data_IF_709074564374
#
_entry.id   IF_709074564374
#
_cell.length_a   1.000
_cell.length_b   1.000
_cell.length_c   1.000
_cell.angle_alpha   90.00
_cell.angle_beta   90.00
_cell.angle_gamma   90.00
#
_symmetry.space_group_name_H-M   'P 1'
#
loop_
_entity.id
_entity.type
_entity.pdbx_description
1 polymer ?
#
# COMPACT_ATOMS: atom_id res chain seq x y z
N UNK A 1 5.82 -17.54 -14.54
CA UNK A 1 6.95 -18.20 -13.89
C UNK A 1 6.24 -17.32 -12.49
N UNK A 2 6.09 -18.77 -11.70
CA UNK A 2 5.46 -18.76 -10.20
C UNK A 2 6.14 -17.92 -9.38
N UNK A 3 4.93 -17.50 -8.24
CA UNK A 3 5.61 -16.06 -7.37
C UNK A 3 6.72 -16.62 -6.18
N UNK A 4 6.99 -17.58 -6.12
CA UNK A 4 8.07 -18.24 -5.40
C UNK A 4 9.41 -18.74 -5.69
N UNK A 5 9.62 -18.50 -7.21
CA UNK A 5 10.41 -18.57 -7.83
C UNK A 5 11.14 -17.17 -8.19
N UNK A 6 10.33 -16.44 -7.89
CA UNK A 6 10.52 -14.48 -8.00
C UNK A 6 10.91 -14.04 -7.13
N UNK A 7 10.08 -14.33 -5.20
CA UNK A 7 10.81 -14.37 -4.42
C UNK A 7 12.71 -14.84 -4.25
N UNK A 8 12.53 -16.19 -4.53
CA UNK A 8 13.93 -16.61 -4.35
C UNK A 8 14.91 -15.72 -4.93
N UNK A 9 14.68 -15.30 -5.95
CA UNK A 9 15.43 -14.75 -7.19
C UNK A 9 15.74 -13.10 -6.40
N UNK A 10 14.80 -12.67 -6.07
CA UNK A 10 15.10 -11.23 -5.42
C UNK A 10 15.62 -11.19 -4.13
N UNK A 11 15.64 -12.92 -3.11
CA UNK A 11 16.57 -12.93 -2.04
C UNK A 11 18.05 -13.36 -2.47
N UNK A 12 18.38 -13.86 -3.46
CA UNK A 12 19.48 -13.78 -3.43
C UNK A 12 20.22 -12.80 -4.17
N UNK A 13 19.32 -11.44 -4.67
CA UNK A 13 20.03 -10.66 -5.23
C UNK A 13 20.59 -9.95 -3.75
N UNK A 14 19.25 -9.60 -3.67
CA UNK A 14 19.38 -9.05 -2.37
C UNK A 14 21.11 -9.49 -1.34
N UNK A 15 21.29 -10.47 -0.67
CA UNK A 15 22.05 -11.17 -0.63
C UNK A 15 23.55 -11.11 -0.70
N UNK A 16 23.28 -11.19 -2.34
CA UNK A 16 24.24 -10.29 -3.26
C UNK A 16 24.85 -9.48 -3.23
N UNK A 17 24.02 -8.45 -2.56
CA UNK A 17 24.62 -7.21 -2.39
C UNK A 17 26.19 -6.99 -1.36
N UNK A 18 27.17 -6.04 -2.09
CA UNK A 18 28.27 -6.32 -1.51
C UNK A 18 28.17 -5.63 -0.06
N UNK A 19 29.16 -5.67 0.75
CA UNK A 19 29.21 -5.00 1.83
C UNK A 19 28.54 -5.52 3.18
N UNK A 20 27.78 -6.52 3.40
CA UNK A 20 27.45 -6.98 4.33
C UNK A 20 25.64 -7.76 4.62
N UNK A 21 25.49 -7.54 5.54
CA UNK A 21 23.49 -7.87 5.34
C UNK A 21 22.82 -6.84 4.56
N UNK A 22 22.30 -6.86 3.59
CA UNK A 22 21.46 -6.18 2.78
C UNK A 22 20.45 -5.21 3.59
N UNK A 23 20.77 -3.79 3.56
CA UNK A 23 19.58 -2.86 4.53
C UNK A 23 18.44 -2.98 3.76
N UNK A 24 16.99 -3.38 4.13
CA UNK A 24 15.88 -3.19 3.51
C UNK A 24 14.99 -2.43 4.37
N UNK A 25 14.90 -1.29 3.68
CA UNK A 25 13.87 -0.10 4.68
C UNK A 25 12.32 -0.08 4.24
N UNK A 26 11.61 0.22 5.12
CA UNK A 26 10.19 0.27 4.55
C UNK A 26 9.83 1.11 5.19
N UNK A 27 9.44 2.50 4.45
CA UNK A 27 9.07 3.98 4.37
C UNK A 27 7.58 4.24 4.67
N UNK A 28 7.00 3.18 5.92
CA UNK A 28 5.98 3.27 6.07
C UNK A 28 5.40 3.77 8.18
N UNK A 29 4.02 4.62 8.00
CA UNK A 29 3.60 4.29 9.35
C UNK A 29 2.70 3.10 9.69
N UNK A 30 2.24 2.73 8.26
CA UNK A 30 0.71 2.42 8.57
C UNK A 30 1.37 0.58 9.39
N UNK A 31 0.58 -0.14 10.58
CA UNK A 31 0.39 -1.46 10.93
C UNK A 31 0.33 -2.54 9.69
N UNK A 32 -0.49 -2.04 9.09
CA UNK A 32 -1.19 -3.59 7.82
C UNK A 32 0.06 -3.55 6.87
N UNK A 33 0.67 -2.57 6.42
CA UNK A 33 2.05 -2.81 5.69
C UNK A 33 2.94 -3.63 6.20
N UNK A 34 3.19 -2.85 7.55
CA UNK A 34 4.16 -3.61 8.42
C UNK A 34 3.90 -5.48 8.17
N UNK A 35 2.70 -5.73 8.79
CA UNK A 35 2.57 -7.07 8.68
C UNK A 35 2.54 -7.91 7.51
N UNK A 36 2.26 -7.40 6.11
CA UNK A 36 2.86 -7.74 4.78
C UNK A 36 4.17 -7.74 4.55
N UNK A 37 4.87 -6.71 5.06
CA UNK A 37 6.03 -7.38 5.07
C UNK A 37 6.84 -7.62 5.55
N UNK A 38 6.48 -8.61 7.31
CA UNK A 38 6.75 -9.40 8.04
C UNK A 38 6.42 -10.81 7.20
N UNK A 39 5.62 -11.31 6.34
CA UNK A 39 5.79 -12.20 5.58
C UNK A 39 6.47 -12.22 4.34
N UNK A 40 6.86 -11.21 3.64
CA UNK A 40 7.57 -11.20 2.65
C UNK A 40 8.84 -11.03 3.03
N UNK A 41 9.41 -10.19 4.31
CA UNK A 41 10.87 -10.53 4.60
C UNK A 41 11.58 -11.90 4.85
N UNK A 42 10.43 -12.69 5.44
CA UNK A 42 10.48 -14.44 5.64
C UNK A 42 10.84 -15.37 4.90
N UNK A 43 9.59 -14.66 3.94
CA UNK A 43 9.76 -15.60 2.57
C UNK A 43 11.68 -14.84 1.80
N UNK A 44 11.76 -13.93 1.62
CA UNK A 44 12.89 -13.03 0.90
C UNK A 44 14.21 -13.60 2.00
N UNK A 45 13.79 -14.28 3.16
CA UNK A 45 15.15 -14.25 3.84
C UNK A 45 16.19 -13.38 4.43
N UNK A 46 15.36 -12.26 4.60
CA UNK A 46 15.82 -10.90 4.76
C UNK A 46 15.49 -10.00 6.51
N UNK A 47 16.00 -9.11 7.20
CA UNK A 47 15.50 -8.10 7.99
C UNK A 47 15.14 -6.89 7.11
N UNK A 48 14.19 -6.18 7.28
CA UNK A 48 13.91 -5.03 7.29
C UNK A 48 13.92 -4.12 8.54
N UNK A 49 13.98 -2.74 8.61
CA UNK A 49 14.07 -1.51 9.25
C UNK A 49 12.52 -0.68 8.87
N UNK A 50 12.01 -0.29 9.70
CA UNK A 50 10.85 0.99 9.52
C UNK A 50 11.12 2.64 9.57
N UNK A 51 11.25 3.20 8.49
CA UNK A 51 11.41 4.80 8.96
C UNK A 51 10.53 5.28 8.15
N UNK A 52 10.14 6.59 9.36
CA UNK A 52 8.73 7.48 8.91
C UNK A 52 9.20 8.70 7.72
N UNK A 53 8.37 8.69 6.55
CA UNK A 53 8.64 9.94 5.82
C UNK A 53 8.31 10.82 6.44
N UNK A 54 7.69 11.63 7.14
CA UNK A 54 7.03 12.75 7.99
C UNK A 54 6.77 14.29 6.80
N UNK A 55 5.76 13.90 5.73
CA UNK A 55 5.83 14.39 4.94
C UNK A 55 4.18 14.98 4.82
N UNK A 56 3.38 16.28 4.37
CA UNK A 56 2.71 16.87 4.43
C UNK A 56 1.92 16.31 2.91
N UNK A 57 1.32 14.78 3.39
CA UNK A 57 0.43 14.25 1.77
C UNK A 57 -0.47 15.18 1.23
N UNK A 58 -1.02 15.97 2.11
CA UNK A 58 -2.38 16.88 1.32
C UNK A 58 -1.99 18.08 0.52
N UNK A 59 -0.63 18.63 0.85
CA UNK A 59 0.20 19.04 -0.35
C UNK A 59 0.13 18.50 -1.49
N UNK A 60 0.23 17.24 -1.63
CA UNK A 60 0.64 16.64 -2.87
C UNK A 60 -1.16 16.16 -3.39
N UNK A 61 -1.32 16.91 -4.54
CA UNK A 61 -3.16 16.66 -5.94
C UNK A 61 -1.95 16.11 -6.73
N UNK A 62 -3.07 14.91 -7.11
CA UNK A 62 -2.99 14.66 -8.83
C UNK A 62 -4.86 14.34 -9.18
N UNK A 63 -5.21 14.24 -10.11
CA UNK A 63 -6.34 13.76 -10.50
C UNK A 63 -6.13 12.48 -10.80
N UNK A 64 -5.48 12.04 -11.39
CA UNK A 64 -5.65 10.47 -11.39
C UNK A 64 -5.03 9.89 -10.00
N UNK A 65 -5.33 8.70 -9.48
CA UNK A 65 -5.47 7.88 -8.09
C UNK A 65 -4.15 7.78 -8.40
N UNK A 66 -4.03 7.01 -9.99
CA UNK A 66 -2.97 6.32 -9.72
C UNK A 66 -1.18 7.03 -10.04
N UNK A 67 -1.91 8.08 -10.64
CA UNK A 67 -0.35 9.52 -10.34
C UNK A 67 -0.25 9.95 -9.13
N UNK A 68 -1.36 10.07 -8.08
CA UNK A 68 -1.36 10.42 -6.99
C UNK A 68 -0.72 9.54 -5.60
N UNK A 69 -1.24 8.34 -5.72
CA UNK A 69 -0.44 7.25 -5.09
C UNK A 69 1.36 7.00 -5.54
N UNK A 70 1.66 6.57 -6.66
CA UNK A 70 2.69 7.35 -7.09
C UNK A 70 4.42 8.66 -6.83
N UNK A 71 3.32 9.80 -6.61
CA UNK A 71 3.64 11.07 -6.19
C UNK A 71 4.15 11.01 -4.63
N UNK A 72 2.79 10.65 -3.91
CA UNK A 72 3.02 10.52 -2.67
C UNK A 72 4.02 9.57 -2.22
N UNK A 73 4.33 8.22 -2.57
CA UNK A 73 5.06 7.30 -2.73
C UNK A 73 7.14 7.94 -2.77
N UNK A 74 7.37 8.65 -4.11
CA UNK A 74 8.07 9.15 -4.14
C UNK A 74 8.38 10.12 -3.61
N UNK A 75 7.48 11.11 -2.92
CA UNK A 75 7.89 12.48 -1.83
C UNK A 75 8.63 11.31 -0.51
N UNK A 76 7.23 10.27 -0.26
CA UNK A 76 8.20 9.68 1.37
C UNK A 76 9.28 8.95 0.74
N UNK A 77 9.90 8.56 -0.41
CA UNK A 77 11.00 7.99 -0.81
C UNK A 77 12.32 9.10 -0.66
N UNK A 78 11.69 10.12 -1.19
CA UNK A 78 12.68 11.84 -0.88
C UNK A 78 13.15 12.36 0.26
N UNK A 79 12.20 12.35 1.07
CA UNK A 79 12.29 12.87 2.64
C UNK A 79 13.03 11.46 3.13
N UNK A 80 12.95 10.47 2.92
CA UNK A 80 13.66 9.36 3.77
C UNK A 80 15.10 9.24 3.86
N UNK A 81 15.11 9.67 2.33
CA UNK A 81 16.87 9.79 2.02
C UNK A 81 17.24 10.61 2.17
N UNK A 82 16.58 11.93 2.29
CA UNK A 82 17.33 13.52 2.46
C UNK A 82 17.25 13.53 4.20
N UNK A 83 16.72 13.05 5.06
CA UNK A 83 16.63 12.43 6.40
C UNK A 83 17.73 11.77 6.91
N UNK A 84 18.07 10.99 6.23
CA UNK A 84 19.37 9.61 5.99
C UNK A 84 20.30 9.74 5.54
N UNK A 85 20.70 11.01 4.51
CA UNK A 85 21.77 10.84 3.37
C UNK A 85 22.68 10.35 4.30
N UNK A 86 23.35 10.54 4.98
CA UNK A 86 24.31 10.02 5.72
C UNK A 86 24.72 8.62 6.69
N UNK A 87 23.45 7.72 6.10
CA UNK A 87 23.09 6.80 6.80
C UNK A 87 22.77 5.81 5.81
N UNK A 88 21.94 6.06 4.71
CA UNK A 88 21.03 5.54 3.69
C UNK A 88 21.69 5.98 2.16
N UNK A 89 22.30 6.39 1.79
CA UNK A 89 22.66 7.23 0.50
C UNK A 89 23.97 6.24 0.74
N UNK A 90 24.10 5.51 -0.80
CA UNK A 90 25.22 4.69 -1.35
C UNK A 90 25.55 3.18 -0.55
N UNK A 91 24.36 3.04 0.24
CA UNK A 91 24.43 1.15 1.19
C UNK A 91 23.79 0.38 0.06
N UNK A 92 23.98 -0.82 0.39
CA UNK A 92 24.06 -1.70 -0.47
C UNK A 92 22.49 -2.03 0.04
N UNK A 93 21.59 -1.98 -0.37
CA UNK A 93 19.73 -2.04 -0.23
C UNK A 93 18.72 -1.62 -1.09
N UNK A 94 17.58 -1.59 -0.47
CA UNK A 94 16.40 -1.03 -0.79
C UNK A 94 15.67 -0.06 -0.14
N UNK A 95 15.38 0.75 -0.56
CA UNK A 95 13.93 1.37 0.15
C UNK A 95 12.78 1.06 -0.39
N UNK A 96 12.06 1.16 0.60
CA UNK A 96 10.35 0.53 -0.32
C UNK A 96 9.40 1.37 0.68
N UNK A 97 9.12 2.25 -0.35
CA UNK A 97 7.84 3.25 0.26
C UNK A 97 6.34 3.24 -0.58
N UNK A 98 5.08 3.45 -0.25
CA UNK A 98 4.09 3.00 -0.64
C UNK A 98 2.89 4.20 -0.15
N UNK A 99 2.45 4.73 -1.08
CA UNK A 99 0.93 5.53 -0.75
C UNK A 99 -0.33 4.51 -1.25
N UNK A 100 -1.30 4.76 -0.68
CA UNK A 100 -2.80 4.10 -0.50
C UNK A 100 -4.05 4.72 -0.91
N UNK A 101 -4.74 4.86 -1.99
CA UNK A 101 -5.85 5.76 -1.77
C UNK A 101 -7.24 4.40 -2.12
N UNK A 102 -8.93 5.37 -1.74
CA UNK A 102 -10.45 4.44 -1.92
C UNK A 102 -10.51 5.24 -3.09
N UNK A 103 -11.01 4.72 -4.36
CA UNK A 103 -12.05 5.64 -4.74
C UNK A 103 -13.41 4.83 -4.93
N UNK A 104 -13.83 5.14 -5.42
CA UNK A 104 -15.56 5.10 -6.19
C UNK A 104 -15.30 5.34 -7.22
N UNK A 105 -16.38 4.18 -8.84
CA UNK A 105 -16.59 4.22 -9.83
C UNK A 105 -15.50 3.89 -11.04
N UNK A 106 -15.30 4.28 -11.67
CA UNK A 106 -14.11 3.68 -12.63
C UNK A 106 -12.86 4.04 -12.45
N UNK A 107 -11.68 3.21 -12.26
CA UNK A 107 -10.65 3.81 -11.89
C UNK A 107 -9.70 4.56 -12.85
N UNK A 108 -9.42 5.94 -12.77
CA UNK A 108 -8.30 6.88 -13.61
C UNK A 108 -8.54 8.37 -13.15
N UNK A 109 -8.30 9.16 -14.45
CA UNK A 109 -8.99 10.46 -14.38
C UNK A 109 -9.87 10.53 -13.80
N UNK A 110 -10.36 11.32 -12.94
CA UNK A 110 -12.12 12.37 -12.33
C UNK A 110 -12.57 10.97 -11.64
N UNK A 111 -11.83 10.45 -11.21
CA UNK A 111 -12.37 9.10 -10.23
C UNK A 111 -12.68 9.62 -8.91
N UNK A 112 -13.94 9.39 -7.85
CA UNK A 112 -13.53 10.00 -6.92
C UNK A 112 -12.97 9.64 -5.91
N UNK A 113 -12.27 9.61 -5.15
CA UNK A 113 -11.19 9.59 -4.23
C UNK A 113 -11.96 10.03 -3.06
N UNK A 114 -12.00 8.59 -2.44
CA UNK A 114 -12.62 8.70 -0.69
C UNK A 114 -11.41 8.98 0.27
N UNK A 115 -11.85 10.07 1.11
CA UNK A 115 -11.12 9.88 2.39
C UNK A 115 -11.33 9.57 3.37
N UNK A 116 -11.05 9.45 4.86
CA UNK A 116 -11.91 8.96 5.84
C UNK A 116 -12.58 9.88 5.94
N UNK A 117 -13.78 9.80 6.87
CA UNK A 117 -15.10 10.14 7.17
C UNK A 117 -14.48 11.16 7.85
N UNK A 118 -14.95 12.30 7.70
CA UNK A 118 -15.47 13.29 8.91
C UNK A 118 -16.53 13.27 9.67
N UNK A 119 -17.64 12.75 9.56
CA UNK A 119 -18.57 12.24 10.05
C UNK A 119 -19.61 10.86 10.10
N UNK A 120 -20.22 10.46 10.93
CA UNK A 120 -21.16 9.11 11.14
C UNK A 120 -22.11 9.77 10.01
N UNK A 121 -22.36 10.69 9.78
CA UNK A 121 -23.40 10.79 8.30
C UNK A 121 -22.92 10.60 6.99
N UNK A 122 -21.18 11.13 7.30
CA UNK A 122 -20.71 10.82 5.47
C UNK A 122 -19.90 9.04 5.55
N UNK A 123 -19.86 8.32 6.85
CA UNK A 123 -19.19 7.12 6.70
C UNK A 123 -20.51 6.39 6.11
N UNK A 124 -22.44 6.48 6.55
CA UNK A 124 -22.82 5.93 6.59
C UNK A 124 -23.41 6.11 5.05
N UNK A 125 -23.58 7.19 4.30
CA UNK A 125 -23.59 7.45 3.32
C UNK A 125 -22.28 6.69 2.10
N UNK A 126 -21.43 7.17 2.64
CA UNK A 126 -20.30 6.03 2.00
C UNK A 126 -20.57 4.89 1.46
N UNK A 127 -20.61 4.12 2.76
CA UNK A 127 -20.79 3.05 3.04
C UNK A 127 -21.54 1.97 2.29
N UNK A 128 -23.06 2.61 2.45
CA UNK A 128 -24.57 2.79 1.72
C UNK A 128 -24.48 2.24 0.68
N UNK A 129 -23.11 3.36 -0.45
CA UNK A 129 -23.40 3.31 -1.78
C UNK A 129 -22.62 1.92 -2.04
N UNK A 130 -21.64 1.52 -1.74
CA UNK A 130 -20.38 0.58 -2.09
C UNK A 130 -21.35 -0.59 -2.98
N UNK A 131 -22.44 -1.01 -2.97
CA UNK A 131 -23.29 -1.82 -3.01
C UNK A 131 -23.53 -1.48 -4.75
N UNK A 132 -23.59 0.10 -5.18
CA UNK A 132 -23.82 0.43 -6.20
C UNK A 132 -22.87 0.83 -7.07
N UNK A 133 -22.06 1.11 -5.91
CA UNK A 133 -20.85 1.69 -7.01
C UNK A 133 -19.65 1.22 -5.80
N UNK A 134 -19.34 0.00 -6.70
CA UNK A 134 -17.74 -0.25 -5.65
C UNK A 134 -16.64 0.38 -5.73
N UNK A 135 -16.02 0.13 -4.19
CA UNK A 135 -14.90 0.57 -3.67
C UNK A 135 -13.33 0.15 -4.73
N UNK A 136 -12.48 0.89 -5.01
CA UNK A 136 -11.20 -0.20 -5.35
C UNK A 136 -10.28 0.77 -4.40
N UNK A 137 -9.85 0.02 -3.84
CA UNK A 137 -7.76 0.15 -3.52
C UNK A 137 -7.27 0.68 -4.61
N UNK A 138 -6.08 1.53 -4.98
CA UNK A 138 -5.58 2.17 -5.67
C UNK A 138 -3.53 2.16 -4.57
N UNK A 139 -2.96 1.05 -5.01
CA UNK A 139 -1.88 1.66 -4.47
C UNK A 139 -0.71 1.49 -5.24
N UNK A 140 0.47 2.57 -4.50
CA UNK A 140 0.76 2.98 -5.35
C UNK A 140 2.42 2.56 -4.45
N UNK A 141 3.69 1.73 -5.31
CA UNK A 141 4.65 1.43 -4.15
C UNK A 141 6.00 1.99 -5.46
N UNK A 142 6.91 1.93 -5.15
CA UNK A 142 8.27 2.85 -5.20
C UNK A 142 9.31 1.97 -4.30
N UNK A 143 10.28 1.28 -5.31
CA UNK A 143 11.45 0.31 -4.73
C UNK A 143 12.82 1.30 -5.44
N UNK A 144 13.35 1.95 -4.80
CA UNK A 144 14.81 3.01 -4.23
C UNK A 144 15.86 1.62 -4.29
N UNK A 145 16.61 1.55 -5.62
CA UNK A 145 17.94 0.88 -4.85
C UNK A 145 18.70 1.93 -4.44
N UNK A 146 19.18 1.88 -3.42
CA UNK A 146 19.91 2.68 -2.31
C UNK A 146 21.64 2.80 -2.83
N UNK A 147 22.34 2.32 -3.47
CA UNK A 147 23.69 1.77 -4.21
C UNK A 147 23.47 2.67 -5.10
N UNK A 148 22.66 2.53 -5.82
CA UNK A 148 22.55 3.10 -7.20
C UNK A 148 21.65 4.81 -7.58
N UNK A 149 20.30 4.93 -6.72
CA UNK A 149 19.86 5.66 -6.76
C UNK A 149 18.35 4.98 -7.77
N UNK A 150 18.49 4.14 -8.85
CA UNK A 150 17.36 3.81 -9.48
C UNK A 150 16.52 3.75 -8.39
N UNK A 151 15.12 3.82 -9.30
CA UNK A 151 13.56 3.61 -8.31
C UNK A 151 12.78 2.94 -9.62
N UNK A 152 12.26 1.67 -8.90
CA UNK A 152 11.30 1.19 -10.04
C UNK A 152 9.77 1.08 -9.36
N UNK A 153 8.88 1.60 -10.57
CA UNK A 153 7.40 1.97 -9.79
C UNK A 153 6.21 1.03 -10.26
N UNK A 154 5.57 1.01 -9.73
CA UNK A 154 4.40 0.62 -10.26
C UNK A 154 3.08 1.12 -9.30
N UNK A 155 1.63 0.82 -9.95
CA UNK A 155 0.49 0.80 -9.36
C UNK A 155 -0.08 -0.71 -9.05
N UNK A 156 -0.77 -0.85 -8.28
CA UNK A 156 -1.74 -2.00 -8.31
C UNK A 156 -3.28 -1.73 -7.93
N UNK A 157 -4.20 -2.16 -8.37
CA UNK A 157 -5.49 -2.10 -8.19
C UNK A 157 -6.25 -2.96 -7.44
N UNK A 158 -7.53 -2.82 -6.33
CA UNK A 158 -8.16 -4.32 -6.18
C UNK A 158 -9.39 -3.66 -5.67
N UNK A 159 -10.50 -4.17 -6.95
CA UNK A 159 -11.86 -3.61 -6.86
C UNK A 159 -12.61 -4.37 -5.68
N UNK A 160 -13.48 -3.96 -4.57
CA UNK A 160 -14.32 -4.97 -3.82
C UNK A 160 -15.70 -4.73 -4.38
N UNK A 161 -16.35 -6.05 -4.39
CA UNK A 161 -17.71 -5.69 -4.55
C UNK A 161 -18.82 -6.39 -3.39
N UNK A 162 -19.51 -5.64 -3.09
CA UNK A 162 -20.19 -6.02 -1.85
C UNK A 162 -21.81 -6.66 -1.94
N UNK A 163 -22.27 -7.91 -1.53
CA UNK A 163 -23.43 -8.20 -2.35
C UNK A 163 -24.68 -7.79 -1.49
N UNK A 164 -24.57 -7.29 -0.40
CA UNK A 164 -25.88 -6.60 -0.27
C UNK A 164 -25.65 -5.47 0.91
N UNK A 165 -26.16 -4.48 1.09
CA UNK A 165 -26.17 -3.39 1.55
C UNK A 165 -25.89 -3.95 3.57
N UNK A 166 -25.05 -2.95 3.48
CA UNK A 166 -24.89 -2.93 5.11
C UNK A 166 -26.01 -2.92 6.07
N UNK A 167 -26.32 -4.17 7.19
CA UNK A 167 -27.55 -3.34 8.15
C UNK A 167 -27.11 -2.62 8.67
N UNK A 168 -28.24 -1.74 8.91
CA UNK A 168 -27.93 -0.19 10.04
C UNK A 168 -27.54 -0.73 11.20
N UNK A 169 -27.52 -2.28 12.00
CA UNK A 169 -26.91 -2.38 12.87
C UNK A 169 -25.27 -2.35 13.12
N UNK A 170 -25.23 -3.19 12.10
CA UNK A 170 -23.52 -3.26 11.49
C UNK A 170 -22.48 -2.09 11.46
N UNK A 171 -23.25 -1.26 10.66
CA UNK A 171 -23.02 0.58 10.83
C UNK A 171 -23.17 1.20 11.74
N UNK A 172 -23.93 1.38 13.01
CA UNK A 172 -23.79 1.52 14.00
C UNK A 172 -22.68 1.19 15.31
N UNK A 173 -22.42 -0.28 14.48
CA UNK A 173 -21.27 -0.80 15.37
C UNK A 173 -19.82 -0.36 15.57
N UNK A 174 -19.74 -0.85 13.75
CA UNK A 174 -18.64 -0.11 13.23
C UNK A 174 -18.38 1.80 13.92
N UNK A 175 -19.29 2.13 13.89
CA UNK A 175 -19.43 3.94 14.18
C UNK A 175 -19.37 3.89 15.96
N UNK A 176 -19.57 2.76 16.77
CA UNK A 176 -18.90 2.95 18.06
C UNK A 176 -17.28 2.69 18.07
N UNK A 177 -17.20 1.87 17.17
CA UNK A 177 -15.63 0.77 17.91
C UNK A 177 -14.94 2.31 17.18
N UNK A 178 -15.50 2.75 16.34
CA UNK A 178 -14.78 4.69 15.92
C UNK A 178 -13.20 4.50 14.70
N UNK A 179 -12.87 3.42 14.51
CA UNK A 179 -12.09 2.82 13.31
C UNK A 179 -12.15 3.25 12.14
N UNK A 180 -13.30 3.42 11.60
CA UNK A 180 -13.96 4.11 10.16
C UNK A 180 -13.82 5.46 9.96
N UNK A 181 -12.92 6.04 11.32
CA UNK A 181 -12.79 7.10 10.98
C UNK A 181 -11.16 7.56 10.41
N UNK A 182 -10.80 6.53 10.60
CA UNK A 182 -8.84 6.57 10.72
C UNK A 182 -8.79 5.67 8.96
N UNK A 183 -9.95 5.36 8.62
CA UNK A 183 -9.45 4.32 7.28
C UNK A 183 -10.17 5.21 6.20
N UNK A 184 -9.77 5.41 5.55
CA UNK A 184 -10.04 5.54 3.76
C UNK A 184 -11.39 5.56 3.08
N UNK A 185 -12.48 5.25 2.93
CA UNK A 185 -13.42 5.25 2.37
C UNK A 185 -14.84 4.45 3.93
N UNK A 186 -13.73 4.63 4.99
CA UNK A 186 -14.49 4.28 6.07
C UNK A 186 -14.44 2.25 6.42
N UNK A 187 -14.68 1.57 5.48
CA UNK A 187 -14.56 0.50 5.52
C UNK A 187 -13.01 -0.49 6.00
N UNK A 188 -13.52 -1.12 6.66
CA UNK A 188 -11.70 -2.61 6.85
C UNK A 188 -12.50 -3.62 5.98
N UNK A 189 -11.45 -4.15 5.09
CA UNK A 189 -12.17 -5.58 4.47
C UNK A 189 -11.79 -7.03 5.72
N UNK A 190 -11.06 -6.66 6.26
CA UNK A 190 -10.77 -7.44 7.40
C UNK A 190 -11.63 -7.75 8.59
N UNK A 191 -12.27 -6.72 8.48
CA UNK A 191 -13.58 -6.47 10.26
C UNK A 191 -14.50 -7.28 10.14
N UNK A 192 -14.78 -8.61 11.22
CA UNK A 192 -15.85 -9.27 11.05
C UNK A 192 -17.06 -9.61 10.61
N UNK A 193 -17.71 -7.94 11.23
CA UNK A 193 -18.66 -7.22 10.52
C UNK A 193 -18.48 -7.01 9.20
N UNK A 194 -17.89 -7.02 8.45
CA UNK A 194 -17.60 -6.54 6.83
C UNK A 194 -17.42 -7.70 6.20
N UNK A 195 -16.16 -8.41 6.63
CA UNK A 195 -16.34 -9.72 5.77
C UNK A 195 -17.18 -10.66 5.37
N UNK A 196 -18.59 -10.75 5.81
CA UNK A 196 -19.81 -11.85 5.48
C UNK A 196 -20.33 -10.55 4.47
N UNK A 197 -20.31 -9.19 4.33
CA UNK A 197 -20.86 -8.95 2.81
C UNK A 197 -20.27 -8.83 1.98
N UNK A 198 -19.08 -9.33 1.87
CA UNK A 198 -17.82 -8.77 0.39
C UNK A 198 -17.98 -10.51 -0.52
N UNK A 199 -18.92 -10.02 -1.55
CA UNK A 199 -19.11 -10.99 -2.46
C UNK A 199 -18.06 -11.42 -3.64
N UNK A 200 -16.76 -10.04 -4.08
CA UNK A 200 -16.45 -10.48 -4.84
C UNK A 200 -14.46 -9.39 -4.43
N UNK A 201 -13.61 -10.11 -4.32
CA UNK A 201 -12.43 -9.23 -4.90
C UNK A 201 -11.83 -9.35 -5.60
N UNK A 202 -11.29 -8.79 -6.35
CA UNK A 202 -10.65 -8.41 -7.80
C UNK A 202 -9.48 -8.25 -7.51
N UNK A 203 -8.86 -8.70 -6.89
CA UNK A 203 -7.30 -8.52 -6.26
C UNK A 203 -6.84 -9.94 -5.04
N UNK A 204 -5.72 -8.87 -4.43
CA UNK A 204 -5.16 -9.77 -3.08
C UNK A 204 -5.41 -9.10 -2.02
N UNK A 205 -5.75 -9.67 -1.27
CA UNK A 205 -6.01 -9.06 0.36
C UNK A 205 -4.35 -8.37 0.71
N UNK A 206 -3.29 -8.32 0.74
CA UNK A 206 -2.12 -7.64 0.93
C UNK A 206 -2.14 -6.61 0.03
N UNK A 207 -2.66 -6.17 -1.60
CA UNK A 207 -3.14 -5.09 -2.02
C UNK A 207 -4.16 -4.52 -1.25
N UNK A 208 -5.02 -4.87 -1.17
CA UNK A 208 -6.09 -4.36 0.08
C UNK A 208 -5.45 -3.38 1.42
N UNK A 209 -4.57 -3.96 1.74
CA UNK A 209 -3.41 -3.44 3.40
C UNK A 209 -2.16 -2.67 2.21
N UNK A 210 -2.35 -2.52 1.48
CA UNK A 210 -1.26 -1.35 0.90
C UNK A 210 -0.11 -1.46 0.68
N UNK A 211 0.38 -2.63 0.23
CA UNK A 211 1.56 -3.48 0.04
C UNK A 211 1.54 -4.80 -0.98
N UNK A 212 1.39 -4.65 -2.29
CA UNK A 212 0.49 -6.01 -3.24
C UNK A 212 2.13 -6.44 -3.23
N UNK A 213 1.98 -7.88 -2.52
CA UNK A 213 3.29 -8.40 -2.59
C UNK A 213 3.61 -9.27 -3.94
N UNK A 214 3.16 -9.54 -5.06
CA UNK A 214 3.34 -9.31 -6.61
C UNK A 214 4.51 -8.24 -7.24
N UNK A 215 3.23 -7.35 -7.18
CA UNK A 215 4.20 -5.68 -7.10
C UNK A 215 4.96 -5.86 -6.82
N UNK A 216 5.27 -5.59 -5.30
CA UNK A 216 6.74 -5.71 -4.29
C UNK A 216 7.66 -6.46 -4.50
N UNK A 217 7.37 -8.25 -4.86
CA UNK A 217 8.54 -8.61 -6.07
C UNK A 217 9.11 -8.12 -6.66
N UNK A 218 8.26 -7.87 -7.98
CA UNK A 218 8.61 -7.48 -9.42
C UNK A 218 9.11 -5.91 -9.51
N UNK A 219 8.84 -5.12 -8.67
CA UNK A 219 10.05 -4.03 -8.15
C UNK A 219 10.78 -4.09 -7.66
N UNK A 220 10.96 -5.15 -6.99
CA UNK A 220 12.59 -5.26 -6.36
C UNK A 220 13.28 -5.93 -6.99
N UNK A 221 13.12 -6.69 -7.98
CA UNK A 221 14.14 -7.57 -9.05
C UNK A 221 14.34 -6.68 -10.31
N UNK A 222 13.31 -5.72 -10.31
CA UNK A 222 13.68 -4.86 -11.34
C UNK A 222 14.82 -3.95 -11.19
N UNK A 223 14.55 -2.96 -9.86
CA UNK A 223 15.56 -2.03 -9.10
C UNK A 223 16.81 -2.88 -8.81
N UNK A 224 16.47 -4.28 -8.43
CA UNK A 224 18.08 -4.67 -8.19
C UNK A 224 19.41 -5.81 -9.30
N UNK A 225 18.11 -5.21 -11.05
CA UNK A 225 18.51 -5.78 -11.93
C UNK A 225 18.46 -7.00 -11.69
N UNK A 226 17.62 -7.60 -11.06
CA UNK A 226 17.27 -9.44 -11.08
C UNK A 226 16.14 -10.23 -11.88
N UNK A 227 15.71 -9.41 -12.97
CA UNK A 227 14.89 -9.50 -13.55
C UNK A 227 14.44 -10.54 -14.87
#
# INVERSE_FOLDING_TARGET
MGSAAAAGRVGEALRGLSGGAPRVVLGTASSARREVMDGVARELGVGYEVRKAGIDEKAIRREDPGELVLALADAKADAILEQAAGDLAGAAGVLITADQVVTQGPVGPGARILEKPESAEEFRAVARSYVDSPPSTVSGLVVTNLGTGARARGVDVVEIRFGSPFPDSTLETLLAEGDVFYCAGGIMVEHSLVTPHIQEMRGTEDSVFGLPRDLLLRLLAEALGAA
#
